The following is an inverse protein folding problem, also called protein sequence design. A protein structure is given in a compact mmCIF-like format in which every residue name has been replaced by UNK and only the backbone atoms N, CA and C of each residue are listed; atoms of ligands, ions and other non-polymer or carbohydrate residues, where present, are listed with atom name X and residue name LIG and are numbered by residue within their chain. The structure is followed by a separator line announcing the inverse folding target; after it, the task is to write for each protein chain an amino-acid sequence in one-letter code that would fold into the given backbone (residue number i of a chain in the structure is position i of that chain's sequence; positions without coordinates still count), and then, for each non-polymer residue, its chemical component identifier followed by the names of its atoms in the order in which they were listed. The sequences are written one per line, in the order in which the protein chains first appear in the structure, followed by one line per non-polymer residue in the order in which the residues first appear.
data_IF_909429278646
#
_entry.id   IF_909429278646
#
_cell.length_a   1.000
_cell.length_b   1.000
_cell.length_c   1.000
_cell.angle_alpha   90.00
_cell.angle_beta   90.00
_cell.angle_gamma   90.00
#
_symmetry.space_group_name_H-M   'P 1'
#
loop_
_entity.id
_entity.type
_entity.pdbx_description
1 polymer ?
#
# COMPACT_ATOMS: atom_id res chain seq x y z
N UNK A 1 4.68 18.45 14.89
CA UNK A 1 3.75 17.75 14.13
C UNK A 1 4.84 16.67 13.42
N UNK A 2 4.23 15.71 13.33
CA UNK A 2 4.22 14.55 12.35
C UNK A 2 4.38 14.39 11.14
N UNK A 3 5.83 14.34 10.78
CA UNK A 3 5.87 14.09 9.36
C UNK A 3 5.80 12.84 8.70
N UNK A 4 5.47 12.69 7.40
CA UNK A 4 4.96 11.51 6.63
C UNK A 4 5.72 11.17 5.50
N UNK A 5 6.48 9.96 5.36
CA UNK A 5 6.55 9.33 4.38
C UNK A 5 5.55 8.24 3.82
N UNK A 6 5.52 8.98 2.14
CA UNK A 6 4.39 7.74 1.03
C UNK A 6 5.00 6.95 0.80
N UNK A 7 4.20 6.24 -0.06
CA UNK A 7 4.88 5.04 -0.90
C UNK A 7 3.44 4.51 -1.78
N UNK A 8 3.90 4.33 -2.87
CA UNK A 8 3.11 3.61 -3.58
C UNK A 8 3.46 2.18 -4.67
N UNK A 9 3.02 1.57 -4.20
CA UNK A 9 3.05 0.05 -4.16
C UNK A 9 2.16 -0.80 -5.62
N UNK A 10 2.40 -1.50 -6.47
CA UNK A 10 1.57 -2.40 -7.31
C UNK A 10 0.79 -3.50 -6.30
N UNK A 11 -0.11 -3.79 -6.55
CA UNK A 11 -0.64 -5.08 -5.97
C UNK A 11 -1.56 -6.54 -6.67
N UNK A 12 -0.90 -7.78 -6.45
CA UNK A 12 -1.57 -8.18 -7.03
C UNK A 12 -3.10 -9.31 -6.71
N UNK A 13 -4.00 -9.01 -7.78
CA UNK A 13 -5.60 -9.50 -7.70
C UNK A 13 -5.80 -10.52 -6.45
N UNK A 14 -4.34 -11.70 -6.36
CA UNK A 14 -4.76 -12.97 -6.27
C UNK A 14 -3.94 -12.91 -4.90
N UNK A 15 -3.14 -12.36 -4.52
CA UNK A 15 -2.22 -11.92 -3.24
C UNK A 15 -2.12 -10.89 -2.78
N UNK A 16 -3.00 -9.86 -2.38
CA UNK A 16 -3.55 -8.60 -2.34
C UNK A 16 -3.46 -8.98 -0.70
N UNK A 17 -3.91 -9.52 0.37
CA UNK A 17 -3.67 -9.74 1.36
C UNK A 17 -2.34 -10.27 2.21
N UNK A 18 -2.17 -11.08 1.50
CA UNK A 18 -0.46 -11.25 1.68
C UNK A 18 0.60 -10.03 1.49
N UNK A 19 0.37 -9.47 0.78
CA UNK A 19 0.67 -7.99 0.18
C UNK A 19 0.90 -7.28 1.29
N UNK A 20 -0.48 -6.76 1.57
CA UNK A 20 -1.08 -5.58 2.58
C UNK A 20 -0.22 -6.06 4.04
N UNK A 21 -0.12 -7.17 4.25
CA UNK A 21 0.05 -7.81 5.17
C UNK A 21 1.77 -7.47 5.74
N UNK A 22 2.50 -7.77 4.32
CA UNK A 22 3.77 -7.52 4.60
C UNK A 22 4.04 -6.18 4.70
N UNK A 23 3.69 -5.12 3.67
CA UNK A 23 3.11 -3.55 4.54
C UNK A 23 3.39 -3.21 5.81
N UNK A 24 1.99 -3.63 6.17
CA UNK A 24 1.96 -3.44 7.21
C UNK A 24 2.60 -3.73 8.92
N UNK A 25 3.36 -4.99 8.11
CA UNK A 25 4.32 -5.32 9.30
C UNK A 25 5.41 -4.66 9.29
N UNK A 26 5.98 -3.90 8.09
CA UNK A 26 6.50 -3.04 8.32
C UNK A 26 6.56 -1.21 8.74
N UNK A 27 5.25 -1.24 9.34
CA UNK A 27 4.57 0.18 9.58
C UNK A 27 3.99 0.87 8.70
N UNK A 28 3.68 0.38 7.61
CA UNK A 28 3.01 0.98 6.17
C UNK A 28 1.48 1.07 6.79
N UNK A 29 0.75 2.41 6.80
CA UNK A 29 -0.63 2.73 6.61
C UNK A 29 -0.90 2.18 5.40
N UNK A 30 -2.50 1.42 5.08
CA UNK A 30 -2.88 1.31 3.75
C UNK A 30 -3.73 2.77 3.75
N UNK A 31 -3.62 3.87 2.92
CA UNK A 31 -4.25 4.91 2.56
C UNK A 31 -5.53 4.71 1.67
N UNK A 32 -5.40 3.74 0.42
CA UNK A 32 -6.55 3.66 -0.77
C UNK A 32 -5.69 2.45 -1.59
N UNK A 33 -6.30 1.78 -2.05
CA UNK A 33 -6.29 1.07 -3.43
C UNK A 33 -7.04 1.50 -4.45
N UNK A 34 -6.40 1.64 -5.40
CA UNK A 34 -6.96 2.28 -6.82
C UNK A 34 -6.98 1.07 -7.72
N UNK A 35 -7.82 0.96 -9.41
CA UNK A 35 -7.74 -0.06 -9.99
C UNK A 35 -6.83 0.71 -11.44
N UNK A 36 -5.70 -0.60 -11.78
CA UNK A 36 -4.91 0.35 -12.49
C UNK A 36 -5.84 0.66 -14.12
N UNK A 37 -4.76 0.30 -15.45
CA UNK A 37 -5.12 0.58 -16.70
C UNK A 37 -6.20 -0.77 -16.33
N UNK A 38 -6.00 -1.58 -15.97
CA UNK A 38 -6.46 -3.47 -16.21
C UNK A 38 -7.11 -3.77 -14.93
N UNK A 39 -8.14 -4.76 -14.77
CA UNK A 39 -9.03 -4.78 -13.68
C UNK A 39 -7.71 -5.74 -12.21
N UNK A 40 -6.96 -6.98 -13.16
CA UNK A 40 -5.81 -7.27 -12.39
C UNK A 40 -5.19 -6.31 -11.82
N UNK A 41 -4.82 -4.85 -12.13
CA UNK A 41 -3.61 -4.38 -11.61
C UNK A 41 -4.50 -3.62 -10.33
N UNK A 42 -3.71 -3.48 -9.42
CA UNK A 42 -4.00 -2.86 -8.95
C UNK A 42 -2.79 -1.77 -8.06
N UNK A 43 -3.09 -0.72 -7.30
CA UNK A 43 -2.43 -0.15 -6.71
C UNK A 43 -2.44 0.82 -5.67
N UNK A 44 -1.74 0.20 -4.67
CA UNK A 44 -1.66 0.88 -3.20
C UNK A 44 -0.86 1.77 -3.03
N UNK A 45 -1.53 3.04 -2.22
CA UNK A 45 -1.31 4.15 -1.13
C UNK A 45 -1.50 3.66 0.28
N UNK A 46 0.33 4.09 0.53
CA UNK A 46 0.46 3.97 2.01
C UNK A 46 1.68 5.23 2.28
N UNK A 47 1.28 5.37 3.80
CA UNK A 47 1.83 6.55 4.69
C UNK A 47 2.72 5.32 6.01
N UNK A 48 3.72 6.44 6.64
CA UNK A 48 3.76 6.03 7.84
C UNK A 48 4.79 7.32 8.17
N UNK A 49 4.57 7.28 9.27
CA UNK A 49 5.40 8.26 10.06
C UNK A 49 6.83 8.12 9.98
N UNK A 50 7.62 9.35 9.73
CA UNK A 50 9.40 9.63 10.28
C UNK A 50 9.38 9.93 11.65
N UNK A 51 10.51 8.98 12.36
CA UNK A 51 11.24 9.64 13.70
C UNK A 51 11.69 10.54 13.60
#
# INVERSE_FOLDING_TARGET
MTQWEYLTAPVLVHATKQILDNFGREGWELVQIVPGMNPENLVAYFKRPIA
#
